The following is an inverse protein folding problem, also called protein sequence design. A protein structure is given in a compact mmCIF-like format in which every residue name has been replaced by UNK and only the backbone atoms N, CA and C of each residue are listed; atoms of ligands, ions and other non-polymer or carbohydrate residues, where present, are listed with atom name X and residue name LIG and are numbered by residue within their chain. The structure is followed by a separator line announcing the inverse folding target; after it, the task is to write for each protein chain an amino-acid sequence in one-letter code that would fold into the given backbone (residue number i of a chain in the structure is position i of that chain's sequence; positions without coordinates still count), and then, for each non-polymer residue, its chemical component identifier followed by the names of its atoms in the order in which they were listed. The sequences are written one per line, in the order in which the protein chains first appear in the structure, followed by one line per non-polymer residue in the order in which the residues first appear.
data_IF_851093774805
#
_entry.id   IF_851093774805
#
_cell.length_a   1.000
_cell.length_b   1.000
_cell.length_c   1.000
_cell.angle_alpha   90.00
_cell.angle_beta   90.00
_cell.angle_gamma   90.00
#
_symmetry.space_group_name_H-M   'P 1'
#
loop_
_entity.id
_entity.type
_entity.pdbx_description
1 polymer ?
#
# COMPACT_ATOMS: atom_id res chain seq x y z
N UNK A 1 10.73 14.58 9.58
CA UNK A 1 9.19 14.29 9.04
C UNK A 1 8.51 15.65 8.20
N UNK A 2 7.80 14.92 7.12
CA UNK A 2 6.74 15.59 6.55
C UNK A 2 5.54 15.19 6.80
N UNK A 3 4.78 16.57 7.18
CA UNK A 3 2.94 15.65 7.16
C UNK A 3 2.58 16.35 5.88
N UNK A 4 2.32 15.30 5.23
CA UNK A 4 1.78 15.91 3.62
C UNK A 4 0.09 15.52 3.87
N UNK A 5 -0.90 16.26 3.24
CA UNK A 5 -2.35 16.29 3.40
C UNK A 5 -2.42 15.60 2.23
N UNK A 6 -4.02 15.07 1.90
CA UNK A 6 -4.42 14.45 0.33
C UNK A 6 -4.91 15.79 -0.16
N UNK A 7 -4.05 15.29 -1.96
CA UNK A 7 -3.78 16.63 -2.70
C UNK A 7 -2.47 15.85 -3.46
N UNK A 8 -2.27 16.60 -4.32
CA UNK A 8 -1.03 16.65 -5.35
C UNK A 8 0.16 17.46 -4.66
N UNK A 9 1.17 17.11 -4.65
CA UNK A 9 2.74 17.39 -3.83
C UNK A 9 3.56 17.61 -4.90
N UNK A 10 3.64 17.96 -5.88
CA UNK A 10 4.72 18.23 -7.14
C UNK A 10 4.88 17.03 -7.56
N UNK A 11 3.58 16.47 -8.43
CA UNK A 11 3.28 15.67 -9.32
C UNK A 11 3.18 14.46 -8.18
N UNK A 12 3.71 14.02 -6.99
CA UNK A 12 3.15 12.84 -6.57
C UNK A 12 1.78 13.16 -5.60
N UNK A 13 0.66 12.07 -5.57
CA UNK A 13 -0.37 12.26 -5.14
C UNK A 13 -0.31 11.26 -3.50
N UNK A 14 -0.66 12.78 -2.49
CA UNK A 14 -1.28 11.73 -1.28
C UNK A 14 -2.70 11.59 -0.75
N UNK A 15 -3.15 10.31 -0.71
CA UNK A 15 -4.15 9.63 -0.40
C UNK A 15 -4.44 8.94 0.70
N UNK A 16 -4.81 9.71 2.02
CA UNK A 16 -4.50 8.94 2.98
C UNK A 16 -5.63 7.81 2.99
N UNK A 17 -5.84 6.96 3.99
CA UNK A 17 -6.36 5.44 4.34
C UNK A 17 -7.38 6.22 5.37
N UNK A 18 -8.31 6.13 4.86
CA UNK A 18 -9.40 6.41 6.63
C UNK A 18 -9.36 5.61 7.83
N UNK A 19 -9.04 6.14 8.49
CA UNK A 19 -9.50 7.48 9.36
C UNK A 19 -8.72 8.60 9.20
N UNK A 20 -7.10 8.23 8.49
CA UNK A 20 -6.59 8.94 8.79
C UNK A 20 -6.80 10.51 7.53
N UNK A 21 -6.12 11.71 7.48
CA UNK A 21 -6.45 12.87 6.89
C UNK A 21 -5.04 13.07 6.22
N UNK A 22 -4.24 12.15 6.79
CA UNK A 22 -2.28 12.75 5.98
C UNK A 22 -1.62 11.75 6.39
N UNK A 23 -0.53 11.89 5.98
CA UNK A 23 0.68 11.13 5.77
C UNK A 23 1.37 11.81 6.22
N UNK A 24 2.46 11.29 7.43
CA UNK A 24 3.85 11.42 7.80
C UNK A 24 4.44 10.43 7.37
N UNK A 25 5.65 11.47 6.84
CA UNK A 25 7.09 10.42 6.21
C UNK A 25 8.33 11.03 6.10
N UNK A 26 9.49 9.94 6.36
CA UNK A 26 10.72 11.06 6.20
C UNK A 26 11.06 11.90 4.99
N UNK A 27 11.54 12.94 5.09
CA UNK A 27 11.82 13.83 3.73
C UNK A 27 12.68 13.59 2.75
N UNK A 28 13.65 12.73 3.23
CA UNK A 28 14.28 11.91 2.65
C UNK A 28 13.84 10.84 1.47
N UNK A 29 12.61 10.05 1.96
CA UNK A 29 11.66 9.25 1.42
C UNK A 29 10.98 9.93 0.55
N UNK A 30 10.31 11.32 0.73
CA UNK A 30 9.60 12.27 -0.17
C UNK A 30 10.46 12.33 -1.37
N UNK A 31 11.42 13.09 -1.21
CA UNK A 31 12.71 13.06 -2.20
C UNK A 31 12.54 12.41 -3.12
N UNK A 32 12.91 11.33 -2.35
CA UNK A 32 13.28 9.96 -3.42
C UNK A 32 11.84 9.37 -4.20
N UNK A 33 10.91 9.73 -3.37
CA UNK A 33 9.34 9.60 -4.47
C UNK A 33 9.08 10.33 -5.70
N UNK A 34 9.48 11.45 -5.28
CA UNK A 34 9.41 12.37 -6.38
C UNK A 34 10.35 12.27 -7.44
N UNK A 35 11.43 11.44 -6.97
CA UNK A 35 12.67 10.83 -8.15
C UNK A 35 12.09 10.14 -8.87
N UNK A 36 11.34 8.82 -8.15
CA UNK A 36 10.65 7.37 -8.80
C UNK A 36 9.39 8.01 -9.55
N UNK A 37 8.71 9.07 -9.35
CA UNK A 37 7.38 9.39 -10.00
C UNK A 37 7.77 10.44 -11.52
N UNK A 38 9.18 10.87 -11.33
CA UNK A 38 9.53 11.61 -12.45
C UNK A 38 10.00 10.43 -13.57
N UNK A 39 10.46 9.65 -13.30
CA UNK A 39 11.49 8.37 -14.22
C UNK A 39 9.80 7.66 -15.16
N UNK A 40 8.76 7.43 -13.68
CA UNK A 40 7.77 6.92 -14.78
C UNK A 40 6.61 7.49 -15.82
N UNK A 41 6.24 6.36 -16.74
CA UNK A 41 5.42 7.05 -17.75
C UNK A 41 4.46 8.17 -16.99
N UNK A 42 3.90 9.05 -17.96
CA UNK A 42 2.81 9.80 -17.47
C UNK A 42 1.71 9.55 -17.09
N UNK A 43 1.04 8.60 -17.98
CA UNK A 43 0.28 7.55 -17.30
C UNK A 43 0.30 6.82 -16.19
N UNK A 44 1.26 6.64 -15.20
CA UNK A 44 1.30 6.11 -14.45
C UNK A 44 1.91 7.01 -13.03
N UNK A 45 0.56 7.31 -12.00
CA UNK A 45 1.07 8.23 -11.00
C UNK A 45 1.51 7.47 -9.66
N UNK A 46 1.85 7.60 -8.75
CA UNK A 46 2.11 7.38 -7.39
C UNK A 46 1.30 7.78 -6.37
N UNK A 47 0.50 6.91 -5.55
CA UNK A 47 -0.22 7.34 -4.98
C UNK A 47 0.27 7.02 -3.26
N UNK A 48 0.76 7.68 -2.67
CA UNK A 48 1.15 7.19 -0.93
C UNK A 48 0.14 7.49 -0.23
N UNK A 49 -0.48 5.89 0.51
CA UNK A 49 -1.65 5.93 1.28
C UNK A 49 -1.45 5.77 2.56
N UNK A 50 0.27 5.60 2.62
CA UNK A 50 0.29 5.40 4.44
C UNK A 50 1.82 5.63 4.28
N UNK A 51 2.60 6.13 5.44
CA UNK A 51 3.91 6.01 6.23
C UNK A 51 4.02 6.20 7.78
N UNK A 52 4.45 6.75 8.49
CA UNK A 52 5.04 6.82 9.91
C UNK A 52 3.50 7.03 10.49
N UNK A 53 3.57 6.01 11.78
CA UNK A 53 2.14 5.93 12.22
C UNK A 53 2.22 5.69 13.63
N UNK A 54 2.26 6.72 14.26
CA UNK A 54 2.88 6.58 16.56
C UNK A 54 2.09 5.20 17.13
N UNK A 55 2.37 4.54 17.10
CA UNK A 55 1.84 2.84 18.01
C UNK A 55 0.67 3.38 19.28
N UNK A 56 0.72 4.75 19.45
CA UNK A 56 -0.25 5.25 20.63
C UNK A 56 -1.11 6.08 20.23
N UNK A 57 -1.26 6.03 18.52
CA UNK A 57 -2.01 6.70 17.84
C UNK A 57 -3.78 6.30 18.22
N UNK A 58 -5.17 7.08 17.80
CA UNK A 58 -6.99 6.17 17.76
C UNK A 58 -6.43 5.39 16.88
N UNK A 59 -6.15 5.77 15.63
CA UNK A 59 -5.68 4.79 14.47
C UNK A 59 -5.39 3.36 15.34
N UNK A 60 -4.30 3.23 15.96
CA UNK A 60 -3.77 1.94 16.16
C UNK A 60 -4.95 0.77 16.84
N UNK A 61 -5.58 1.72 17.96
CA UNK A 61 -6.91 1.45 18.19
C UNK A 61 -7.89 0.87 17.23
N UNK A 62 -8.34 1.67 16.27
CA UNK A 62 -9.15 1.20 15.67
C UNK A 62 -8.53 0.17 14.57
N UNK A 63 -7.26 0.11 13.80
CA UNK A 63 -7.07 -0.89 13.23
C UNK A 63 -7.28 -2.10 13.98
N UNK A 64 -6.83 -2.09 15.27
CA UNK A 64 -6.85 -3.39 15.83
C UNK A 64 -8.57 -4.02 16.21
N UNK A 65 -9.00 -3.07 16.20
CA UNK A 65 -10.67 -3.35 16.14
C UNK A 65 -11.20 -4.05 15.07
N UNK A 66 -10.64 -2.92 13.71
CA UNK A 66 -11.21 -3.33 12.35
C UNK A 66 -10.42 -4.95 12.14
N UNK A 67 -9.44 -5.21 12.07
CA UNK A 67 -8.52 -6.31 12.20
C UNK A 67 -9.15 -7.85 12.82
N UNK A 68 -9.73 -7.25 13.96
CA UNK A 68 -10.32 -8.39 15.15
C UNK A 68 -11.39 -8.74 14.35
N UNK A 69 -12.23 -7.76 13.95
CA UNK A 69 -13.45 -7.78 13.26
C UNK A 69 -13.62 -8.36 11.93
N UNK A 70 -12.86 -7.96 11.06
CA UNK A 70 -12.10 -8.54 9.62
C UNK A 70 -12.25 -10.42 9.86
N UNK A 71 -11.31 -10.51 10.43
CA UNK A 71 -10.85 -12.13 10.64
C UNK A 71 -12.11 -12.74 11.18
N UNK A 72 -12.70 -12.27 12.32
CA UNK A 72 -13.91 -13.24 13.11
C UNK A 72 -15.15 -13.02 11.49
N UNK A 73 -15.41 -12.45 10.94
CA UNK A 73 -16.22 -12.39 9.93
C UNK A 73 -15.69 -12.83 8.33
N UNK A 74 -14.46 -13.29 8.18
CA UNK A 74 -13.89 -13.74 7.59
C UNK A 74 -13.79 -15.61 7.85
N UNK A 75 -13.66 -15.79 8.93
CA UNK A 75 -13.96 -16.95 9.67
C UNK A 75 -15.14 -17.59 9.40
N UNK A 76 -16.15 -16.83 9.45
CA UNK A 76 -17.45 -16.88 9.41
C UNK A 76 -17.88 -17.73 8.02
N UNK A 77 -17.68 -16.96 6.73
CA UNK A 77 -17.84 -17.04 5.72
C UNK A 77 -16.74 -17.80 4.86
N UNK A 78 -15.81 -17.84 5.36
CA UNK A 78 -14.61 -19.25 4.72
C UNK A 78 -14.29 -20.32 5.65
N UNK A 79 -14.29 -20.89 6.29
CA UNK A 79 -14.26 -21.77 7.31
C UNK A 79 -13.23 -22.60 7.34
N UNK A 80 -12.75 -23.00 5.99
CA UNK A 80 -12.25 -23.91 5.33
C UNK A 80 -10.34 -22.90 5.10
N UNK A 81 -10.73 -21.73 4.62
CA UNK A 81 -9.81 -21.22 4.35
C UNK A 81 -8.76 -20.40 5.22
N UNK A 82 -8.89 -21.01 6.59
CA UNK A 82 -8.43 -20.08 7.95
C UNK A 82 -6.85 -20.09 7.95
N UNK A 83 -6.00 -21.06 7.15
CA UNK A 83 -4.89 -20.95 6.89
C UNK A 83 -4.67 -19.72 6.39
N UNK A 84 -5.27 -19.28 5.20
CA UNK A 84 -4.78 -18.03 4.90
C UNK A 84 -4.84 -16.47 5.64
N UNK A 85 -4.67 -16.91 6.50
CA UNK A 85 -5.68 -15.15 7.55
C UNK A 85 -4.05 -14.56 7.76
N UNK A 86 -2.79 -15.60 8.71
CA UNK A 86 -1.96 -14.83 8.70
C UNK A 86 -1.68 -13.53 7.08
N UNK A 87 -1.44 -14.37 6.21
CA UNK A 87 -1.42 -13.89 4.65
C UNK A 87 -2.46 -12.18 4.39
N UNK A 88 -3.56 -12.65 4.78
CA UNK A 88 -4.43 -11.46 4.47
C UNK A 88 -4.52 -10.68 5.45
N UNK A 89 -4.68 -10.98 6.99
CA UNK A 89 -4.12 -10.23 8.12
C UNK A 89 -2.99 -9.76 9.02
N UNK A 90 -2.06 -10.91 8.06
CA UNK A 90 -0.93 -10.58 8.82
C UNK A 90 -0.37 -9.50 9.57
N UNK A 91 0.23 -9.29 10.22
CA UNK A 91 0.94 -7.09 11.00
C UNK A 91 2.15 -7.37 9.85
N UNK A 92 2.22 -6.71 8.82
CA UNK A 92 3.62 -6.09 8.47
C UNK A 92 4.17 -5.44 9.33
N UNK A 93 5.28 -5.16 9.68
CA UNK A 93 5.98 -4.48 10.67
C UNK A 93 5.79 -3.20 11.22
N UNK A 94 6.02 -2.61 12.43
CA UNK A 94 4.94 -1.03 12.76
C UNK A 94 6.25 -0.13 12.33
N UNK A 95 6.23 0.92 10.89
CA UNK A 95 7.30 1.74 10.60
C UNK A 95 7.62 2.68 11.97
N UNK A 96 8.95 2.07 12.66
CA UNK A 96 9.60 2.91 13.74
C UNK A 96 9.85 4.41 13.27
N UNK A 97 10.60 5.16 11.79
CA UNK A 97 11.73 5.53 11.94
C UNK A 97 10.59 6.58 10.28
N UNK A 98 9.87 6.55 9.68
CA UNK A 98 9.31 6.84 8.39
C UNK A 98 9.52 6.45 7.09
N UNK A 99 10.51 5.82 7.12
CA UNK A 99 11.05 5.57 5.98
C UNK A 99 9.86 3.87 5.30
N UNK A 100 9.18 3.55 6.03
CA UNK A 100 8.43 2.82 5.22
C UNK A 100 7.33 3.45 4.66
N UNK A 101 6.80 2.98 3.28
CA UNK A 101 5.65 3.26 2.87
C UNK A 101 4.58 2.31 2.24
N UNK A 102 3.60 2.60 2.63
CA UNK A 102 2.62 2.07 1.36
C UNK A 102 2.16 3.45 0.28
N UNK A 103 2.35 2.33 -0.90
CA UNK A 103 2.22 2.53 -2.41
C UNK A 103 1.13 2.10 -3.26
N UNK A 104 0.11 2.73 -4.20
CA UNK A 104 -0.87 2.55 -4.72
C UNK A 104 -0.70 3.56 -6.07
N UNK A 105 -0.95 2.47 -7.17
CA UNK A 105 -0.48 2.60 -8.16
C UNK A 105 -1.83 3.37 -9.04
N UNK A 106 -1.69 4.31 -9.87
CA UNK A 106 -2.68 4.96 -10.63
C UNK A 106 -2.40 5.11 -11.74
N UNK A 107 -3.29 4.48 -13.11
CA UNK A 107 -2.70 4.32 -14.17
C UNK A 107 -4.04 5.21 -15.01
N UNK A 108 -4.14 6.14 -15.73
CA UNK A 108 -4.79 6.75 -16.53
C UNK A 108 -5.83 6.96 -15.44
N UNK A 109 -5.56 8.09 -14.32
CA UNK A 109 -6.16 8.62 -13.69
C UNK A 109 -7.47 7.79 -12.43
N UNK A 110 -7.22 6.15 -12.91
CA UNK A 110 -7.73 5.04 -12.21
C UNK A 110 -6.89 4.63 -11.27
N UNK A 111 -7.08 4.88 -9.88
CA UNK A 111 -6.26 3.41 -8.91
C UNK A 111 -6.23 2.44 -8.84
N UNK A 112 -5.39 1.75 -8.99
CA UNK A 112 -5.34 0.35 -9.19
C UNK A 112 -5.08 -0.48 -7.71
N UNK A 113 -6.80 -1.20 -7.94
CA UNK A 113 -6.91 -1.73 -6.34
C UNK A 113 -7.38 -3.20 -6.80
N UNK A 114 -7.51 -4.26 -5.46
CA UNK A 114 -7.84 -5.07 -5.36
C UNK A 114 -9.46 -5.00 -5.70
N UNK A 115 -9.90 -5.69 -6.12
CA UNK A 115 -11.66 -5.59 -6.42
C UNK A 115 -11.85 -5.92 -4.70
N UNK A 116 -12.87 -4.30 -4.49
CA UNK A 116 -13.67 -4.44 -3.28
C UNK A 116 -14.30 -5.33 -3.15
N UNK A 117 -13.48 -5.67 -1.17
CA UNK A 117 -13.88 -6.96 -0.84
C UNK A 117 -13.19 -8.53 -1.44
N UNK A 118 -11.59 -8.15 -1.85
CA UNK A 118 -11.27 -8.96 -2.63
C UNK A 118 -10.59 -9.96 -1.72
N UNK A 119 -11.02 -10.18 -0.54
CA UNK A 119 -11.02 -10.97 0.48
C UNK A 119 -11.80 -12.46 -0.20
N UNK A 120 -13.31 -11.79 -0.05
CA UNK A 120 -14.43 -12.77 -0.62
C UNK A 120 -14.48 -12.59 -2.37
N UNK A 121 -13.34 -12.48 -2.85
CA UNK A 121 -13.39 -12.44 -4.56
C UNK A 121 -12.80 -13.67 -4.90
N UNK A 122 -13.42 -14.61 -6.12
CA UNK A 122 -12.80 -15.82 -6.20
C UNK A 122 -11.12 -15.87 -6.34
N UNK A 123 -10.39 -16.12 -6.31
CA UNK A 123 -8.84 -16.52 -6.89
C UNK A 123 -8.40 -16.01 -8.09
N UNK A 124 -9.11 -17.02 -9.09
CA UNK A 124 -9.26 -16.64 -10.44
C UNK A 124 -9.43 -15.94 -10.82
N UNK A 125 -10.36 -14.85 -10.73
CA UNK A 125 -10.62 -13.43 -10.89
C UNK A 125 -9.84 -12.30 -10.36
N UNK A 126 -8.64 -12.74 -9.22
CA UNK A 126 -7.84 -11.85 -8.45
C UNK A 126 -6.89 -12.30 -9.22
N UNK A 127 -6.45 -13.49 -9.72
CA UNK A 127 -5.16 -13.61 -10.49
C UNK A 127 -4.96 -13.29 -12.10
N UNK A 128 -6.27 -12.94 -12.91
CA UNK A 128 -6.47 -12.48 -14.18
C UNK A 128 -6.43 -10.83 -13.90
N UNK A 129 -6.65 -10.30 -12.81
CA UNK A 129 -6.31 -8.87 -12.52
C UNK A 129 -4.68 -8.59 -12.02
N UNK A 130 -4.17 -9.64 -11.23
CA UNK A 130 -2.96 -9.61 -11.71
C UNK A 130 -2.39 -9.64 -12.56
N UNK A 131 -2.52 -10.53 -13.22
CA UNK A 131 -1.89 -10.61 -14.85
C UNK A 131 -1.96 -9.62 -15.88
N UNK A 132 -2.88 -9.30 -15.66
CA UNK A 132 -3.46 -7.90 -16.54
C UNK A 132 -3.03 -6.46 -16.02
N UNK A 133 -1.89 -6.20 -14.73
CA UNK A 133 -1.69 -5.24 -15.07
C UNK A 133 -0.04 -5.48 -14.13
N UNK A 134 0.34 -6.63 -14.51
CA UNK A 134 1.45 -7.28 -14.09
C UNK A 134 2.78 -6.23 -14.61
N UNK A 135 2.51 -5.97 -16.02
CA UNK A 135 4.14 -5.44 -16.70
C UNK A 135 3.99 -4.26 -15.72
N UNK A 136 2.91 -3.11 -15.86
CA UNK A 136 2.98 -1.51 -14.40
C UNK A 136 3.41 -2.29 -13.61
N UNK A 137 3.13 -2.70 -12.83
CA UNK A 137 3.81 -3.01 -11.46
C UNK A 137 4.88 -3.19 -11.39
N UNK A 138 5.57 -4.04 -12.17
CA UNK A 138 6.72 -4.39 -12.06
C UNK A 138 7.87 -3.57 -12.74
N UNK A 139 7.08 -2.62 -13.16
CA UNK A 139 7.82 -1.47 -14.66
C UNK A 139 8.11 -0.34 -12.73
N UNK A 140 7.34 -0.25 -12.18
CA UNK A 140 6.73 0.96 -10.99
C UNK A 140 8.07 -0.01 -9.36
N UNK A 141 7.78 -1.39 -9.54
CA UNK A 141 8.83 -1.75 -8.86
C UNK A 141 10.31 -2.07 -8.68
N UNK A 142 10.63 -2.09 -10.29
CA UNK A 142 12.10 -2.04 -10.76
C UNK A 142 12.80 -0.37 -10.47
N UNK A 143 11.19 -0.02 -10.43
CA UNK A 143 11.96 2.40 -10.61
C UNK A 143 12.44 2.23 -9.18
N UNK A 144 11.35 1.77 -8.25
CA UNK A 144 11.35 2.18 -6.23
C UNK A 144 12.39 1.19 -6.46
N UNK A 145 13.38 0.07 -6.37
CA UNK A 145 14.63 -0.70 -6.19
C UNK A 145 15.73 0.23 -6.79
N UNK A 146 15.51 0.59 -8.20
CA UNK A 146 16.83 1.66 -8.63
C UNK A 146 16.40 3.07 -7.81
N UNK A 147 15.79 3.50 -7.19
CA UNK A 147 15.62 4.37 -5.95
C UNK A 147 16.24 4.24 -4.70
N UNK A 148 16.52 2.96 -4.56
CA UNK A 148 17.27 2.51 -2.84
C UNK A 148 15.74 2.00 -2.17
N UNK A 149 14.47 1.82 -2.76
CA UNK A 149 13.55 1.15 -2.16
C UNK A 149 14.03 -0.54 -2.03
N UNK A 150 13.52 -0.69 -0.68
CA UNK A 150 13.18 -2.44 -0.42
C UNK A 150 11.71 -3.02 -0.72
N UNK A 151 11.23 -4.04 -1.66
CA UNK A 151 10.15 -3.98 -1.45
C UNK A 151 9.73 -4.58 -0.54
N UNK A 152 8.68 -5.18 -0.04
CA UNK A 152 7.97 -6.24 0.62
C UNK A 152 7.38 -7.18 -0.38
N UNK A 153 7.75 -8.58 -0.16
CA UNK A 153 6.65 -9.33 -0.31
C UNK A 153 5.35 -9.56 0.11
N UNK A 154 4.45 -9.19 -0.82
CA UNK A 154 3.28 -9.63 -0.30
C UNK A 154 1.88 -9.84 -1.21
N UNK A 155 2.12 -11.78 -1.11
CA UNK A 155 1.23 -12.76 -1.56
C UNK A 155 0.01 -11.82 -2.23
N UNK A 156 -0.53 -11.27 -1.03
CA UNK A 156 -2.46 -10.94 -0.66
C UNK A 156 -2.55 -9.46 -1.85
N UNK A 157 -1.60 -8.66 -1.28
CA UNK A 157 -1.62 -7.24 -1.79
C UNK A 157 -1.00 -7.03 -3.14
N UNK A 158 -0.72 -7.66 -4.05
CA UNK A 158 0.36 -7.76 -5.08
C UNK A 158 0.03 -6.05 -6.05
N UNK A 159 -1.46 -5.43 -6.03
CA UNK A 159 -1.57 -4.31 -6.37
C UNK A 159 -1.27 -2.93 -5.39
N UNK A 160 -0.90 -2.95 -4.72
CA UNK A 160 -0.69 -2.60 -3.49
C UNK A 160 1.32 -2.89 -3.22
N UNK A 161 1.86 -1.86 -3.19
CA UNK A 161 3.85 -1.67 -2.87
C UNK A 161 3.89 -1.38 -1.70
N UNK A 162 4.49 -2.16 -0.88
CA UNK A 162 4.85 -2.01 0.13
C UNK A 162 6.38 -1.81 0.63
N UNK A 163 6.80 -0.83 0.32
CA UNK A 163 8.48 -0.53 0.54
C UNK A 163 8.78 -0.03 1.74
N UNK A 164 10.52 -0.12 1.64
CA UNK A 164 10.90 0.56 2.87
C UNK A 164 12.45 1.29 2.30
N UNK A 165 12.47 2.42 2.71
CA UNK A 165 13.80 3.25 1.53
C UNK A 165 14.93 3.01 2.76
N UNK A 166 16.03 2.37 2.16
CA UNK A 166 17.27 2.08 2.59
C UNK A 166 18.28 2.97 1.99
N UNK A 167 18.60 4.13 3.21
CA UNK A 167 19.95 4.87 2.58
C UNK A 167 20.86 3.95 2.55
#
# INVERSE_FOLDING_TARGET
MLILKKGDHQGLRIGPRWPSSEVSIDARVFAQLLEVQSRLPRSVQLLVTRGYEPNSSCLGFFRTLSRWLGIRLFCLCYPRRKQELEDIFGSNGHDVDGTHVDLSIVLDGKRLRFLPLGVFTSPARQEQRKARYSAVVEEVKATLGQCGFQIHRNPTESLQIHCDYKA
#
